data_IF_163964958168
#
_entry.id   IF_163964958168
#
_cell.length_a   1.000
_cell.length_b   1.000
_cell.length_c   1.000
_cell.angle_alpha   90.00
_cell.angle_beta   90.00
_cell.angle_gamma   90.00
#
_symmetry.space_group_name_H-M   'P 1'
#
loop_
_entity.id
_entity.type
_entity.pdbx_description
1 polymer ?
#
# COMPACT_ATOMS: atom_id res chain seq x y z
N UNK A 1 15.86 -8.42 4.54
CA UNK A 1 16.26 -6.44 4.66
C UNK A 1 16.56 -6.40 3.41
N UNK A 2 16.18 -6.21 2.59
CA UNK A 2 16.86 -5.65 0.98
C UNK A 2 17.12 -4.12 0.75
N UNK A 3 17.50 -3.90 -0.41
CA UNK A 3 18.07 -2.24 -0.68
C UNK A 3 17.27 -2.55 -1.94
N UNK A 4 16.26 -1.49 -2.31
CA UNK A 4 15.73 -1.10 -3.55
C UNK A 4 16.88 -0.21 -3.81
N UNK A 5 17.29 0.28 -5.18
CA UNK A 5 17.91 1.04 -5.85
C UNK A 5 17.15 1.81 -7.31
N UNK A 6 16.83 2.68 -6.77
CA UNK A 6 16.04 3.40 -7.87
C UNK A 6 17.03 4.96 -8.44
N UNK A 7 16.47 5.12 -9.93
CA UNK A 7 17.05 6.11 -10.49
C UNK A 7 17.70 7.44 -9.17
N UNK A 8 16.57 8.18 -8.24
CA UNK A 8 16.70 8.70 -7.63
C UNK A 8 16.88 8.58 -5.53
N UNK A 9 16.90 7.17 -5.43
CA UNK A 9 17.10 6.78 -3.87
C UNK A 9 17.67 5.23 -3.79
N UNK A 10 18.00 4.91 -3.00
CA UNK A 10 18.18 3.41 -2.00
C UNK A 10 17.13 3.81 -0.67
N UNK A 11 16.13 2.91 -1.50
CA UNK A 11 15.24 2.41 -0.19
C UNK A 11 15.35 1.36 0.72
N UNK A 12 15.15 1.25 1.99
CA UNK A 12 14.99 0.08 2.61
C UNK A 12 13.94 -0.55 2.96
N UNK A 13 14.26 -2.04 2.52
CA UNK A 13 13.00 -2.76 2.51
C UNK A 13 13.06 -4.09 3.25
N UNK A 14 11.43 -4.41 3.61
CA UNK A 14 11.29 -6.22 4.44
C UNK A 14 10.95 -7.07 3.58
N UNK A 15 11.40 -7.55 2.88
CA UNK A 15 11.23 -8.47 2.28
C UNK A 15 10.64 -10.21 2.96
N UNK A 16 9.54 -10.11 2.80
CA UNK A 16 8.67 -12.32 3.21
C UNK A 16 7.88 -12.45 1.63
N UNK A 17 8.93 -14.09 1.83
CA UNK A 17 7.76 -14.79 0.81
C UNK A 17 8.04 -16.17 0.97
N UNK A 18 6.50 -16.51 1.55
CA UNK A 18 6.16 -17.79 2.03
C UNK A 18 6.72 -18.54 0.74
N UNK A 19 6.94 -20.10 1.20
CA UNK A 19 6.96 -21.26 0.18
C UNK A 19 5.95 -20.72 -0.93
N UNK A 20 6.00 -21.23 -2.07
CA UNK A 20 5.03 -20.98 -2.78
C UNK A 20 3.66 -19.68 -3.18
N UNK A 21 4.26 -19.11 -2.59
CA UNK A 21 3.76 -17.45 -2.70
C UNK A 21 3.19 -17.21 -4.16
N UNK A 22 1.39 -17.07 -4.29
CA UNK A 22 1.04 -16.74 -5.53
C UNK A 22 1.13 -15.14 -5.98
N UNK A 23 1.90 -14.57 -5.01
CA UNK A 23 1.75 -12.74 -5.50
C UNK A 23 2.23 -11.93 -4.14
N UNK A 24 2.85 -11.02 -4.44
CA UNK A 24 3.97 -9.88 -3.50
C UNK A 24 2.96 -8.62 -3.68
N UNK A 25 2.54 -8.81 -2.00
CA UNK A 25 1.99 -7.08 -1.71
C UNK A 25 3.21 -5.89 -1.28
N UNK A 26 3.08 -5.20 -2.44
CA UNK A 26 4.02 -4.31 -2.06
C UNK A 26 3.12 -2.80 -0.80
N UNK A 27 3.86 -2.87 0.21
CA UNK A 27 3.25 -1.84 1.24
C UNK A 27 3.83 -0.58 0.89
N UNK A 28 2.70 0.33 0.73
CA UNK A 28 2.89 2.26 0.93
C UNK A 28 2.40 2.40 2.48
N UNK A 29 3.24 2.87 3.45
CA UNK A 29 3.14 3.45 4.60
C UNK A 29 2.63 5.42 4.58
N UNK A 30 1.90 4.85 5.63
CA UNK A 30 1.56 6.35 5.65
C UNK A 30 2.41 7.21 6.05
N UNK A 31 1.99 9.19 5.90
CA UNK A 31 2.95 10.34 6.49
C UNK A 31 3.79 9.63 8.00
N UNK A 32 4.63 10.02 7.78
CA UNK A 32 5.07 9.57 9.35
C UNK A 32 5.56 8.72 9.82
N UNK A 33 5.25 7.43 9.26
CA UNK A 33 5.27 6.20 9.50
C UNK A 33 6.49 5.83 8.58
N UNK A 34 6.82 3.88 9.06
CA UNK A 34 8.03 3.47 8.12
C UNK A 34 7.56 2.25 7.92
N UNK A 35 8.38 1.26 7.30
CA UNK A 35 8.50 -0.23 6.98
C UNK A 35 8.04 -1.13 8.75
N UNK A 36 8.64 -0.49 9.66
CA UNK A 36 8.57 -0.62 11.08
C UNK A 36 6.98 -0.63 11.77
N UNK A 37 6.07 -0.13 10.95
CA UNK A 37 4.91 0.07 11.55
C UNK A 37 4.38 -1.10 12.27
N UNK A 38 4.04 -1.30 13.45
CA UNK A 38 3.34 -2.36 13.68
C UNK A 38 1.90 -2.68 13.35
N UNK A 39 0.91 -1.52 13.22
CA UNK A 39 0.00 -2.09 12.15
C UNK A 39 -0.05 -2.80 10.73
N UNK A 40 0.90 -2.12 9.92
CA UNK A 40 1.77 -2.44 8.58
C UNK A 40 1.99 -3.80 8.94
N UNK A 41 3.37 -4.26 9.97
CA UNK A 41 3.71 -5.53 10.17
C UNK A 41 2.60 -6.81 10.18
N UNK A 42 1.39 -6.23 11.45
CA UNK A 42 0.78 -7.36 11.64
C UNK A 42 -0.53 -7.43 10.14
N UNK A 43 -0.62 -6.62 9.40
CA UNK A 43 -1.48 -7.12 8.29
C UNK A 43 -0.51 -8.10 7.21
N UNK A 44 0.87 -7.38 7.36
CA UNK A 44 1.80 -8.42 6.41
C UNK A 44 1.71 -9.79 6.81
N UNK A 45 2.33 -9.85 8.39
CA UNK A 45 2.18 -11.32 8.83
C UNK A 45 0.98 -12.29 8.29
N UNK A 46 -0.13 -11.61 8.55
CA UNK A 46 -1.63 -11.64 8.30
C UNK A 46 -1.74 -12.11 6.79
N UNK A 47 -1.14 -11.03 6.17
CA UNK A 47 -0.88 -11.42 4.47
C UNK A 47 -0.21 -13.18 4.25
N UNK A 48 1.44 -12.94 5.09
CA UNK A 48 2.07 -14.26 4.93
C UNK A 48 1.40 -15.47 5.24
N UNK A 49 0.47 -15.67 6.31
CA UNK A 49 -0.38 -16.34 6.75
C UNK A 49 -1.04 -17.29 5.82
N UNK A 50 -1.76 -16.15 4.93
CA UNK A 50 -2.20 -16.43 3.87
C UNK A 50 -1.54 -16.86 2.73
N UNK A 51 -0.33 -17.00 2.77
CA UNK A 51 0.17 -17.71 1.42
C UNK A 51 0.73 -16.59 0.85
N UNK A 52 0.74 -15.29 0.91
CA UNK A 52 1.24 -14.11 0.22
C UNK A 52 2.79 -13.65 0.17
N UNK A 53 3.49 -13.29 -0.56
CA UNK A 53 4.74 -12.41 -0.02
C UNK A 53 4.63 -11.16 0.12
N UNK A 54 5.40 -10.24 1.06
CA UNK A 54 5.32 -9.06 1.33
C UNK A 54 6.40 -8.58 1.18
N UNK A 55 6.28 -7.15 0.99
CA UNK A 55 7.51 -6.19 0.86
C UNK A 55 6.93 -4.52 1.45
N UNK A 56 7.28 -5.16 2.92
CA UNK A 56 7.44 -3.53 3.37
C UNK A 56 8.36 -2.28 3.25
N UNK A 57 8.42 -1.34 2.27
CA UNK A 57 9.48 -0.34 2.32
C UNK A 57 9.26 1.02 2.90
N UNK A 58 10.30 1.96 3.04
CA UNK A 58 10.33 3.17 3.27
C UNK A 58 10.21 3.92 1.90
N UNK A 59 9.52 4.79 2.10
CA UNK A 59 8.80 5.76 0.61
C UNK A 59 10.34 6.82 0.70
N UNK A 60 10.79 7.38 1.87
CA UNK A 60 12.23 8.34 1.81
C UNK A 60 13.17 7.41 1.93
N UNK A 61 14.34 8.26 1.64
CA UNK A 61 15.51 7.82 2.29
C UNK A 61 15.78 8.55 3.26
N UNK A 62 16.97 7.83 4.41
CA UNK A 62 16.91 7.98 5.97
C UNK A 62 17.74 9.48 5.86
N UNK A 63 18.13 10.04 4.75
CA UNK A 63 18.59 11.56 5.03
C UNK A 63 17.25 12.78 4.89
N UNK A 64 16.33 12.14 3.88
CA UNK A 64 15.04 12.26 3.79
C UNK A 64 14.09 12.31 4.85
N UNK A 65 13.73 11.23 5.29
CA UNK A 65 13.16 11.10 6.46
C UNK A 65 13.80 12.21 7.86
N UNK A 66 15.06 12.22 8.25
CA UNK A 66 15.42 13.50 8.93
C UNK A 66 14.81 14.21 8.76
N UNK A 67 15.43 14.86 7.66
CA UNK A 67 14.74 16.23 6.87
C UNK A 67 13.23 16.72 7.40
N UNK A 68 12.64 15.55 6.94
CA UNK A 68 11.01 15.68 6.79
C UNK A 68 10.40 15.77 8.49
N UNK A 69 11.31 14.84 9.12
CA UNK A 69 10.61 14.80 10.68
C UNK A 69 10.33 16.87 11.30
N UNK A 70 11.41 17.53 10.54
CA UNK A 70 11.15 18.57 10.73
C UNK A 70 10.24 19.48 10.46
N UNK A 71 10.30 19.38 8.74
CA UNK A 71 10.06 19.79 7.68
C UNK A 71 8.03 19.19 7.73
N UNK A 72 8.42 18.40 7.52
CA UNK A 72 6.77 17.31 6.56
C UNK A 72 6.54 18.10 5.38
N UNK A 73 7.66 17.99 4.74
CA UNK A 73 8.08 18.50 3.34
C UNK A 73 7.34 17.24 2.36
N UNK A 74 7.91 16.25 2.66
CA UNK A 74 8.03 15.24 1.63
C UNK A 74 6.90 14.17 2.16
N UNK A 75 6.76 14.04 3.19
CA UNK A 75 6.01 12.99 4.02
C UNK A 75 4.48 13.16 3.08
N UNK A 76 3.91 14.54 2.72
CA UNK A 76 2.35 14.92 2.06
C UNK A 76 2.90 14.97 0.12
N UNK A 77 3.88 14.89 -0.22
CA UNK A 77 4.49 14.70 -1.15
C UNK A 77 3.68 13.83 -2.40
N UNK A 78 2.91 13.95 -2.66
CA UNK A 78 2.15 12.30 -3.02
C UNK A 78 3.10 12.03 -4.78
N UNK A 79 3.25 12.88 -5.47
CA UNK A 79 4.01 12.89 -6.61
C UNK A 79 5.06 11.78 -6.04
N UNK A 80 6.09 12.75 -5.21
CA UNK A 80 7.21 11.88 -4.59
C UNK A 80 7.05 10.55 -4.49
N UNK A 81 5.94 10.17 -3.44
CA UNK A 81 5.67 9.15 -2.89
C UNK A 81 5.31 7.78 -4.23
N UNK A 82 4.34 8.31 -5.02
CA UNK A 82 3.85 7.41 -6.00
C UNK A 82 4.88 7.21 -7.14
N UNK A 83 6.27 8.15 -7.81
CA UNK A 83 7.15 7.63 -7.82
C UNK A 83 8.04 6.75 -7.23
N UNK A 84 8.54 7.06 -6.13
CA UNK A 84 9.03 6.07 -5.30
C UNK A 84 8.37 4.52 -5.35
N UNK A 85 7.36 4.36 -5.31
CA UNK A 85 6.37 3.15 -5.35
C UNK A 85 6.13 3.09 -6.89
N UNK A 86 6.01 3.58 -7.84
CA UNK A 86 6.55 3.14 -8.85
C UNK A 86 7.82 2.37 -9.40
N UNK A 87 8.59 3.18 -9.02
CA UNK A 87 10.02 2.52 -9.07
C UNK A 87 10.31 1.06 -8.37
N UNK A 88 9.80 1.03 -7.13
CA UNK A 88 10.05 -0.42 -6.44
C UNK A 88 8.97 -1.38 -7.02
N UNK A 89 7.56 -0.99 -7.53
CA UNK A 89 7.18 -1.75 -8.45
C UNK A 89 8.01 -2.43 -9.69
N UNK A 90 8.47 -1.36 -10.48
CA UNK A 90 9.83 -2.08 -11.45
C UNK A 90 10.54 -2.53 -11.17
N UNK A 91 11.21 -2.23 -10.01
CA UNK A 91 12.17 -3.31 -9.44
C UNK A 91 11.73 -4.54 -8.90
N UNK A 92 10.89 -4.94 -8.73
CA UNK A 92 10.53 -6.21 -8.05
C UNK A 92 10.19 -6.60 -9.01
N UNK A 93 9.18 -6.28 -10.41
CA UNK A 93 8.63 -6.93 -11.81
C UNK A 93 10.45 -7.19 -12.09
N UNK A 94 10.93 -6.85 -11.89
CA UNK A 94 12.43 -7.10 -12.99
C UNK A 94 13.02 -8.31 -12.11
N UNK A 95 12.85 -8.18 -11.32
CA UNK A 95 13.16 -9.47 -9.99
C UNK A 95 14.60 -8.63 -9.01
N UNK A 96 14.36 -9.11 -7.83
CA UNK A 96 15.39 -8.81 -6.94
C UNK A 96 16.16 -9.87 -7.05
N UNK A 97 17.78 -9.07 -7.02
CA UNK A 97 18.87 -10.00 -7.45
C UNK A 97 19.29 -11.13 -5.71
N UNK A 98 18.67 -10.40 -4.81
CA UNK A 98 18.29 -11.13 -3.29
C UNK A 98 16.88 -11.71 -3.20
N UNK A 99 16.27 -11.88 -4.34
CA UNK A 99 15.00 -12.75 -4.20
C UNK A 99 14.64 -12.72 -5.74
N UNK A 100 15.76 -13.21 -6.73
CA UNK A 100 14.47 -13.96 -8.20
C UNK A 100 13.65 -14.25 -8.40
N UNK A 101 12.92 -15.58 -7.73
CA UNK A 101 11.73 -15.73 -8.00
C UNK A 101 10.79 -15.21 -7.87
N UNK A 102 10.66 -13.57 -7.14
CA UNK A 102 9.53 -12.70 -7.99
C UNK A 102 9.55 -12.29 -8.79
N UNK A 103 10.88 -12.29 -10.03
CA UNK A 103 10.24 -12.03 -11.13
C UNK A 103 9.19 -12.88 -11.73
N UNK A 104 8.13 -11.77 -12.26
CA UNK A 104 7.15 -12.15 -12.89
C UNK A 104 5.98 -12.42 -12.07
N UNK A 105 5.85 -12.57 -10.30
CA UNK A 105 5.16 -12.94 -9.68
C UNK A 105 3.75 -11.79 -9.91
N UNK A 106 2.48 -11.92 -9.64
CA UNK A 106 1.36 -10.88 -9.22
C UNK A 106 1.88 -9.86 -8.71
N UNK A 107 1.28 -8.43 -8.45
CA UNK A 107 1.70 -7.64 -7.07
C UNK A 107 0.81 -6.92 -7.15
N UNK A 108 0.71 -7.29 -5.97
CA UNK A 108 -0.91 -6.04 -5.04
C UNK A 108 0.01 -4.99 -4.62
N UNK A 109 -0.67 -3.87 -3.97
CA UNK A 109 -0.21 -3.00 -3.67
C UNK A 109 -1.33 -2.69 -2.00
N UNK A 110 -1.03 -2.67 -1.07
CA UNK A 110 -1.69 -1.91 0.31
C UNK A 110 -0.87 -0.35 0.55
N UNK A 111 -2.07 0.48 0.34
CA UNK A 111 -1.66 1.86 0.62
C UNK A 111 -2.05 2.00 1.95
N UNK A 112 -1.62 3.01 3.03
CA UNK A 112 -2.45 3.30 4.47
C UNK A 112 -1.83 4.67 4.26
N UNK A 113 -3.29 5.25 4.84
CA UNK A 113 -3.59 6.62 4.67
C UNK A 113 -3.14 7.49 3.47
N UNK A 114 -2.03 8.64 3.78
CA UNK A 114 -1.63 8.83 2.20
C UNK A 114 -0.47 8.06 1.71
N UNK A 115 -0.25 6.85 1.60
CA UNK A 115 -0.04 5.43 1.15
C UNK A 115 -0.69 5.27 0.35
N UNK A 116 -1.98 5.34 0.59
CA UNK A 116 -3.38 4.78 0.01
C UNK A 116 -3.09 6.00 -1.60
N UNK A 117 -3.22 7.03 -1.75
CA UNK A 117 -3.04 7.83 -2.62
C UNK A 117 -1.48 7.61 -3.63
N UNK A 118 -0.71 7.22 -3.05
CA UNK A 118 0.37 6.96 -3.50
C UNK A 118 0.52 5.79 -4.41
N UNK A 119 0.10 4.44 -3.85
CA UNK A 119 -0.61 3.27 -4.04
C UNK A 119 -1.43 3.45 -5.38
N UNK A 120 -3.08 4.20 -5.22
CA UNK A 120 -3.45 4.79 -6.41
C UNK A 120 -3.14 4.94 -7.59
N UNK A 121 -1.57 5.94 -7.25
CA UNK A 121 -1.25 6.42 -8.71
C UNK A 121 -0.22 5.57 -9.13
N UNK A 122 0.28 5.33 -8.37
CA UNK A 122 1.39 4.00 -8.97
C UNK A 122 0.32 2.88 -9.75
N UNK A 123 -0.53 2.01 -9.13
CA UNK A 123 -1.55 1.37 -9.62
C UNK A 123 -2.08 2.01 -11.43
N UNK A 124 -2.30 3.13 -11.46
CA UNK A 124 -2.80 4.15 -12.54
C UNK A 124 -1.55 4.43 -13.39
N UNK A 125 -0.22 4.59 -13.04
CA UNK A 125 0.96 4.16 -13.80
C UNK A 125 1.54 3.39 -14.32
N UNK A 126 1.02 1.94 -13.80
CA UNK A 126 1.22 0.30 -14.05
C UNK A 126 0.09 -0.50 -13.83
N UNK A 127 -0.66 -0.35 -15.40
CA UNK A 127 -2.03 -1.44 -15.51
C UNK A 127 -1.55 -2.84 -14.89
N UNK A 128 -0.49 -3.40 -14.80
CA UNK A 128 -0.01 -4.61 -14.56
C UNK A 128 -0.21 -5.06 -13.20
N UNK A 129 -0.68 -4.03 -12.37
CA UNK A 129 -0.77 -3.67 -10.86
C UNK A 129 -2.37 -5.07 -10.74
N UNK A 130 -2.08 -6.11 -10.10
CA UNK A 130 -3.39 -6.72 -10.01
C UNK A 130 -4.09 -6.73 -9.22
N UNK A 131 -3.91 -6.01 -8.07
CA UNK A 131 -5.39 -5.40 -7.26
C UNK A 131 -4.49 -4.44 -5.94
N UNK A 132 -5.41 -3.21 -5.57
CA UNK A 132 -4.93 -2.92 -4.96
C UNK A 132 -6.17 -2.58 -3.16
N UNK A 133 -5.71 -2.33 -2.00
CA UNK A 133 -6.11 -2.00 -1.02
C UNK A 133 -6.13 -0.92 -0.45
N UNK A 134 -6.59 0.17 0.21
CA UNK A 134 -6.56 1.44 0.59
C UNK A 134 -7.24 1.51 2.48
N UNK A 135 -6.17 1.45 3.46
CA UNK A 135 -7.04 1.26 4.57
C UNK A 135 -6.56 2.38 5.12
N UNK A 136 -7.89 3.16 5.59
CA UNK A 136 -8.44 4.39 6.39
C UNK A 136 -7.31 5.55 5.25
N UNK A 137 -7.43 5.21 3.58
CA UNK A 137 -6.76 6.05 2.98
C UNK A 137 -7.03 7.32 2.91
N UNK A 138 -6.51 8.08 2.06
CA UNK A 138 -6.84 9.75 1.20
C UNK A 138 -6.53 9.00 -0.29
N UNK A 139 -7.17 8.35 -0.48
CA UNK A 139 -7.43 8.21 -2.20
C UNK A 139 -7.78 9.58 -2.61
N UNK A 140 -8.78 10.07 -2.61
CA UNK A 140 -8.54 11.82 -2.99
C UNK A 140 -7.66 12.31 -3.79
N UNK A 141 -6.25 12.17 -2.43
CA UNK A 141 -5.26 12.74 -3.13
C UNK A 141 -4.59 12.05 -4.00
N UNK A 142 -4.85 10.95 -4.83
CA UNK A 142 -4.48 10.65 -5.96
C UNK A 142 -5.09 11.64 -7.32
N UNK A 143 -6.00 12.48 -7.35
CA UNK A 143 -6.64 13.31 -7.57
C UNK A 143 -6.96 12.63 -8.82
N UNK A 144 -6.86 13.18 -10.40
CA UNK A 144 -7.37 12.98 -11.92
C UNK A 144 -6.90 11.27 -12.00
N UNK A 145 -5.92 10.71 -11.11
CA UNK A 145 -5.29 9.24 -11.65
C UNK A 145 -5.94 8.22 -11.27
N UNK A 146 -7.15 8.61 -10.20
CA UNK A 146 -7.97 7.58 -10.08
C UNK A 146 -8.79 6.57 -11.32
N UNK A 147 -9.32 7.46 -12.44
CA UNK A 147 -9.94 7.41 -13.45
C UNK A 147 -9.12 7.10 -14.58
N UNK A 148 -7.70 6.46 -14.02
CA UNK A 148 -6.73 5.74 -14.77
C UNK A 148 -6.42 4.46 -14.11
N UNK A 149 -6.50 4.36 -13.09
CA UNK A 149 -6.79 3.03 -12.20
C UNK A 149 -7.31 1.63 -12.72
N UNK A 150 -6.86 0.62 -13.35
CA UNK A 150 -7.80 -0.14 -13.75
C UNK A 150 -7.57 -1.59 -12.99
N UNK A 151 -6.87 -1.77 -11.74
CA UNK A 151 -6.59 -2.63 -10.82
C UNK A 151 -8.04 -2.95 -10.18
N UNK A 152 -8.28 -4.01 -9.83
CA UNK A 152 -9.67 -3.66 -8.55
C UNK A 152 -9.25 -3.06 -6.95
N UNK A 153 -9.72 -2.11 -6.92
CA UNK A 153 -9.50 -1.68 -5.49
C UNK A 153 -10.47 -2.11 -4.33
N UNK A 154 -9.95 -2.10 -3.11
CA UNK A 154 -10.82 -2.22 -1.77
C UNK A 154 -10.12 -0.90 -1.13
N UNK A 155 -11.55 -0.45 -0.44
CA UNK A 155 -11.26 0.99 0.24
C UNK A 155 -12.31 0.19 1.18
N UNK A 156 -10.94 0.34 2.41
CA UNK A 156 -11.32 -0.11 3.75
C UNK A 156 -11.71 1.18 4.83
N UNK A 157 -12.42 1.50 5.65
CA UNK A 157 -12.68 2.74 6.30
C UNK A 157 -13.31 2.09 7.38
N UNK A 158 -12.77 3.11 8.47
CA UNK A 158 -13.38 3.13 9.87
C UNK A 158 -14.56 4.00 9.96
N UNK A 159 -15.40 3.11 10.40
CA UNK A 159 -17.06 3.74 10.98
C UNK A 159 -17.27 5.11 11.46
N UNK A 160 -16.38 5.27 12.32
CA UNK A 160 -15.93 6.55 13.31
C UNK A 160 -15.36 7.29 12.27
N UNK A 161 -14.83 7.37 11.18
CA UNK A 161 -13.84 8.46 10.79
C UNK A 161 -14.67 8.71 9.11
N UNK A 162 -15.85 9.49 9.80
CA UNK A 162 -16.67 10.30 8.67
C UNK A 162 -15.93 11.44 7.84
N UNK A 163 -15.03 11.79 8.22
CA UNK A 163 -14.19 12.44 7.10
C UNK A 163 -13.92 11.55 5.93
N UNK A 164 -12.95 10.71 6.16
CA UNK A 164 -12.22 9.69 5.43
C UNK A 164 -14.07 8.67 4.73
N UNK A 165 -14.44 8.50 5.48
CA UNK A 165 -15.82 7.65 4.56
C UNK A 165 -16.24 8.53 3.76
N UNK A 166 -16.62 9.65 3.66
CA UNK A 166 -17.03 10.86 2.50
C UNK A 166 -15.69 10.83 1.16
N UNK A 167 -14.51 11.17 1.49
CA UNK A 167 -13.51 11.12 0.68
C UNK A 167 -13.55 9.64 0.13
N UNK A 168 -13.18 8.33 0.46
CA UNK A 168 -13.40 6.98 0.39
C UNK A 168 -14.84 6.98 -1.00
N UNK A 169 -15.71 7.51 -0.62
CA UNK A 169 -17.08 7.43 -1.18
C UNK A 169 -16.67 8.20 -2.39
N UNK A 170 -16.31 9.50 -2.27
CA UNK A 170 -15.83 10.06 -3.60
C UNK A 170 -15.06 9.67 -4.68
N UNK A 171 -13.90 8.91 -3.62
CA UNK A 171 -13.08 7.84 -4.74
C UNK A 171 -13.63 6.99 -5.13
N UNK A 172 -14.57 6.04 -4.60
CA UNK A 172 -15.12 4.79 -5.44
C UNK A 172 -16.39 5.25 -6.74
N UNK A 173 -16.52 6.36 -6.69
CA UNK A 173 -17.21 7.11 -7.85
C UNK A 173 -16.40 7.06 -9.26
N UNK A 174 -15.09 7.37 -8.65
CA UNK A 174 -14.16 7.81 -9.88
C UNK A 174 -13.25 6.67 -10.20
N UNK A 175 -13.22 5.41 -9.33
CA UNK A 175 -12.85 4.17 -9.67
C UNK A 175 -13.49 3.12 -10.99
N UNK A 176 -12.98 2.55 -11.03
CA UNK A 176 -13.58 1.42 -12.73
C UNK A 176 -14.02 0.61 -12.17
N UNK A 177 -13.54 0.18 -10.81
CA UNK A 177 -13.58 -1.04 -10.40
C UNK A 177 -13.26 -0.77 -8.97
N UNK A 178 -14.45 -0.71 -7.90
CA UNK A 178 -13.99 -0.99 -6.10
C UNK A 178 -15.19 -1.39 -5.61
N UNK A 179 -14.43 -1.91 -4.17
CA UNK A 179 -15.58 -2.20 -3.27
C UNK A 179 -15.52 -1.27 -1.83
N UNK A 180 -16.14 -0.72 -1.20
CA UNK A 180 -16.27 -0.33 -0.24
C UNK A 180 -16.29 -1.28 1.39
N UNK A 181 -15.54 -1.67 1.96
CA UNK A 181 -15.81 -2.21 3.43
C UNK A 181 -15.64 -1.21 4.80
N UNK A 182 -16.93 -1.12 5.47
CA UNK A 182 -16.75 -0.48 6.66
C UNK A 182 -16.79 -1.22 7.97
N UNK A 183 -15.71 -0.97 8.82
CA UNK A 183 -15.43 -1.41 9.81
C UNK A 183 -16.53 -0.51 11.17
N UNK A 184 -17.28 -1.32 11.17
CA UNK A 184 -18.32 -0.54 12.12
C UNK A 184 -17.46 -0.47 13.69
N UNK A 185 -17.25 0.74 14.06
CA UNK A 185 -17.05 1.70 15.27
C UNK A 185 -15.11 1.28 15.11
N UNK A 186 -14.90 1.59 14.22
CA UNK A 186 -13.52 2.00 14.09
C UNK A 186 -13.06 3.25 14.27
N UNK A 187 -11.85 3.75 14.56
CA UNK A 187 -11.77 5.17 14.42
C UNK A 187 -10.60 4.49 12.73
N UNK A 188 -9.60 6.01 12.59
CA UNK A 188 -8.71 6.41 11.76
C UNK A 188 -7.49 5.18 11.68
N UNK A 189 -7.07 5.18 12.47
CA UNK A 189 -6.19 3.87 12.84
C UNK A 189 -6.46 2.72 13.36
N UNK A 190 -7.72 2.32 13.16
CA UNK A 190 -8.11 0.57 13.49
C UNK A 190 -7.60 -0.20 14.74
N UNK A 191 -7.40 1.03 15.84
CA UNK A 191 -6.88 0.67 17.27
C UNK A 191 -8.11 0.01 18.47
N UNK A 192 -9.69 0.06 17.62
CA UNK A 192 -10.06 -0.61 18.55
C UNK A 192 -10.09 -2.16 18.53
N UNK A 193 -10.59 -2.80 19.08
CA UNK A 193 -10.62 -4.27 19.73
C UNK A 193 -10.95 -5.30 18.29
N UNK A 194 -9.94 -5.88 17.92
CA UNK A 194 -10.69 -6.75 16.63
C UNK A 194 -10.52 -5.74 14.94
N UNK A 195 -10.71 -4.66 15.05
CA UNK A 195 -10.39 -3.54 13.79
C UNK A 195 -9.02 -3.80 12.83
N UNK A 196 -7.90 -4.32 13.51
CA UNK A 196 -6.85 -4.35 12.60
C UNK A 196 -7.37 -5.95 12.14
N UNK A 197 -7.73 -6.95 12.67
CA UNK A 197 -8.21 -8.29 12.48
C UNK A 197 -8.71 -8.50 11.41
N UNK A 198 -9.64 -7.07 11.13
CA UNK A 198 -11.09 -7.33 10.38
C UNK A 198 -10.26 -6.76 9.01
N UNK A 199 -9.48 -5.55 9.47
CA UNK A 199 -8.79 -4.94 8.32
C UNK A 199 -7.93 -6.03 7.43
N UNK A 200 -6.92 -6.81 8.47
CA UNK A 200 -6.29 -7.99 7.63
C UNK A 200 -7.06 -9.07 7.13
N UNK A 201 -7.99 -9.49 7.29
CA UNK A 201 -8.61 -10.68 6.87
C UNK A 201 -9.68 -10.10 5.72
N UNK A 202 -10.00 -8.93 5.32
CA UNK A 202 -10.55 -8.35 4.21
C UNK A 202 -9.21 -7.88 3.21
N UNK A 203 -8.02 -7.55 3.19
CA UNK A 203 -7.07 -7.53 2.74
C UNK A 203 -6.77 -8.78 2.01
N UNK A 204 -6.61 -9.74 2.98
CA UNK A 204 -5.98 -10.89 2.85
C UNK A 204 -6.92 -12.04 2.12
N UNK A 205 -8.42 -11.58 1.30
CA UNK A 205 -9.26 -12.28 1.32
C UNK A 205 -9.44 -11.55 -0.60
N UNK A 206 -9.23 -10.34 -0.53
CA UNK A 206 -9.10 -9.21 -1.43
C UNK A 206 -8.14 -9.95 -2.60
N UNK A 207 -6.69 -9.55 -1.90
CA UNK A 207 -5.68 -10.19 -2.71
C UNK A 207 -5.53 -11.68 -3.16
N UNK A 208 -5.92 -12.54 -2.28
CA UNK A 208 -6.41 -14.18 -2.58
C UNK A 208 -7.07 -14.09 -3.75
N UNK A 209 -8.01 -13.28 -4.15
CA UNK A 209 -9.27 -13.81 -5.35
C UNK A 209 -8.57 -12.91 -6.85
N UNK A 210 -7.45 -11.93 -6.30
CA UNK A 210 -6.92 -11.07 -7.15
C UNK A 210 -5.62 -11.30 -7.59
N UNK A 211 -4.36 -12.08 -7.16
CA UNK A 211 -2.96 -12.39 -7.04
C UNK A 211 -3.03 -14.27 -7.84
#
# INVERSE_FOLDING_TARGET
MITLRLPDAELAGDLDIPDGARGVVLFAHGSGSSRHSPRNRAVADGLNAAGLGTLLIDLLTEPEEEADRVTAALRFDIDLLTRRLVGAVDALTEGLESAPHTAGVPIGLFGASTGAAAALGAAAARPRIAAVVSRGGRPDLAGPALARVRAPVLLIVGGRDTEVLELNAQAHRSLAASETHVISGAGHLFEEPGALEEVTAQAADWFTRHL
#
